data_IF_655316116091
#
_entry.id   IF_655316116091
#
_cell.length_a   1.000
_cell.length_b   1.000
_cell.length_c   1.000
_cell.angle_alpha   90.00
_cell.angle_beta   90.00
_cell.angle_gamma   90.00
#
_symmetry.space_group_name_H-M   'P 1'
#
loop_
_entity.id
_entity.type
_entity.pdbx_description
1 polymer ?
#
# COMPACT_ATOMS: atom_id res chain seq x y z
N UNK A 1 -10.03 8.43 -12.65
CA UNK A 1 -9.27 9.77 -13.66
C UNK A 1 -7.87 9.86 -13.83
N UNK A 2 -7.56 9.68 -14.56
CA UNK A 2 -5.98 10.28 -15.19
C UNK A 2 -5.21 10.94 -14.04
N UNK A 3 -5.99 12.31 -13.38
CA UNK A 3 -5.37 12.93 -12.94
C UNK A 3 -5.07 13.20 -11.32
N UNK A 4 -5.91 12.27 -10.73
CA UNK A 4 -4.91 12.15 -9.12
C UNK A 4 -3.89 11.41 -9.28
N UNK A 5 -3.42 10.68 -10.12
CA UNK A 5 -2.35 10.10 -9.90
C UNK A 5 -1.02 10.84 -10.66
N UNK A 6 -1.63 11.95 -11.63
CA UNK A 6 -0.60 12.88 -11.85
C UNK A 6 -0.18 14.16 -10.92
N UNK A 7 -1.41 14.15 -9.89
CA UNK A 7 -1.45 14.94 -8.72
C UNK A 7 -0.17 14.25 -7.72
N UNK A 8 -0.36 13.48 -7.45
CA UNK A 8 0.18 12.67 -6.51
C UNK A 8 2.17 12.58 -7.01
N UNK A 9 1.93 12.20 -8.47
CA UNK A 9 3.65 12.06 -8.64
C UNK A 9 4.31 13.50 -9.02
N UNK A 10 3.74 14.75 -9.38
CA UNK A 10 3.97 16.14 -9.03
C UNK A 10 4.31 16.64 -7.65
N UNK A 11 3.57 15.92 -6.57
CA UNK A 11 3.55 16.11 -4.81
C UNK A 11 4.61 15.43 -4.40
N UNK A 12 5.69 14.61 -5.15
CA UNK A 12 6.64 13.47 -4.82
C UNK A 12 6.21 12.38 -4.16
N UNK A 13 4.97 11.72 -4.50
CA UNK A 13 4.79 10.60 -3.62
C UNK A 13 5.93 9.37 -3.70
N UNK A 14 7.19 9.52 -4.19
CA UNK A 14 8.19 8.30 -4.34
C UNK A 14 9.12 8.45 -2.99
N UNK A 15 8.76 9.40 -2.29
CA UNK A 15 9.69 9.96 -1.09
C UNK A 15 8.97 10.77 0.14
N UNK A 16 7.30 10.55 -0.19
CA UNK A 16 6.04 11.54 0.99
C UNK A 16 5.16 10.15 1.22
N UNK A 17 4.58 10.03 2.32
CA UNK A 17 3.95 9.05 2.72
C UNK A 17 2.29 9.55 1.95
N UNK A 18 1.62 8.63 1.54
CA UNK A 18 0.75 8.81 0.38
C UNK A 18 -0.06 8.97 0.77
N UNK A 19 -0.77 8.61 1.89
CA UNK A 19 -1.82 8.99 3.06
C UNK A 19 -2.57 10.52 3.42
N UNK A 20 -0.75 11.03 3.75
CA UNK A 20 -0.75 12.41 4.06
C UNK A 20 -0.72 13.46 2.53
N UNK A 21 -0.20 12.78 1.36
CA UNK A 21 -0.65 13.47 0.65
C UNK A 21 -2.08 13.46 0.08
N UNK A 22 -2.59 12.56 0.44
CA UNK A 22 -4.25 12.35 0.21
C UNK A 22 -4.88 13.91 0.98
N UNK A 23 -4.90 13.43 2.13
CA UNK A 23 -5.64 14.31 2.94
C UNK A 23 -5.01 15.70 3.63
N UNK A 24 -4.18 16.00 3.15
CA UNK A 24 -3.17 17.38 3.76
C UNK A 24 -3.16 18.14 2.29
N UNK A 25 -2.35 17.70 1.35
CA UNK A 25 -1.95 18.55 0.13
C UNK A 25 -3.33 18.22 -1.19
N UNK A 26 -3.96 17.07 -1.02
CA UNK A 26 -4.94 17.19 -1.58
C UNK A 26 -6.66 17.45 -1.32
N UNK A 27 -6.73 17.27 0.01
CA UNK A 27 -7.81 18.17 0.62
C UNK A 27 -8.66 16.97 0.32
N UNK A 28 -8.08 16.00 0.38
CA UNK A 28 -9.07 14.58 0.42
C UNK A 28 -9.49 13.94 1.61
N UNK A 29 -11.30 13.29 2.06
CA UNK A 29 -11.34 13.07 3.11
C UNK A 29 -11.62 11.26 2.82
N UNK A 30 -10.36 10.93 3.52
CA UNK A 30 -10.55 9.29 3.61
C UNK A 30 -11.68 8.52 4.57
N UNK A 31 -12.49 7.99 4.17
CA UNK A 31 -13.40 7.27 5.32
C UNK A 31 -13.57 6.10 5.36
N UNK A 32 -12.48 4.73 4.58
CA UNK A 32 -12.05 3.82 5.31
C UNK A 32 -11.12 3.39 4.28
N UNK A 33 -10.36 2.20 4.48
CA UNK A 33 -9.11 1.67 3.92
C UNK A 33 -9.42 0.26 3.85
N UNK A 34 -9.53 -0.87 2.26
CA UNK A 34 -9.76 -2.28 2.02
C UNK A 34 -8.35 -2.45 2.68
N UNK A 35 -8.22 -3.84 3.32
CA UNK A 35 -6.77 -3.99 3.13
C UNK A 35 -6.55 -5.62 3.35
N UNK A 36 -6.24 -5.91 2.47
CA UNK A 36 -6.12 -7.35 2.44
C UNK A 36 -4.77 -8.07 2.25
N UNK A 37 -4.39 -8.88 2.82
CA UNK A 37 -3.16 -9.53 3.53
C UNK A 37 -3.21 -10.96 3.25
N UNK A 38 -2.06 -11.56 2.29
CA UNK A 38 -1.58 -13.18 2.06
C UNK A 38 -0.59 -13.11 1.96
N UNK A 39 0.04 -14.97 1.81
CA UNK A 39 1.30 -14.92 2.03
C UNK A 39 1.37 -15.09 0.61
N UNK A 40 2.33 -15.25 -0.44
CA UNK A 40 2.96 -15.52 -1.59
C UNK A 40 4.27 -15.76 -1.76
N UNK A 41 4.77 -16.78 -2.62
CA UNK A 41 6.22 -16.95 -2.80
C UNK A 41 6.91 -15.69 -3.49
N UNK A 42 8.53 -15.32 -2.92
CA UNK A 42 8.87 -14.64 -3.41
C UNK A 42 9.11 -14.70 -5.28
N UNK A 43 8.72 -13.92 -6.25
CA UNK A 43 9.44 -14.20 -7.72
C UNK A 43 10.68 -13.55 -7.85
N UNK A 44 11.84 -13.92 -8.91
CA UNK A 44 13.00 -13.76 -8.84
C UNK A 44 13.46 -11.86 -8.54
N UNK A 45 12.12 -11.09 -8.97
CA UNK A 45 12.49 -9.82 -8.76
C UNK A 45 12.48 -9.53 -7.20
N UNK A 46 11.19 -9.66 -6.77
CA UNK A 46 10.94 -9.43 -5.29
C UNK A 46 12.48 -10.01 -4.40
N UNK A 47 12.45 -10.98 -4.67
CA UNK A 47 13.53 -11.94 -3.92
C UNK A 47 14.93 -10.90 -4.15
N UNK A 48 15.44 -10.51 -5.09
CA UNK A 48 16.83 -9.85 -5.78
C UNK A 48 16.19 -8.53 -4.94
N UNK A 49 15.23 -7.91 -4.67
CA UNK A 49 15.37 -6.34 -4.36
C UNK A 49 15.06 -6.61 -2.64
N UNK A 50 14.37 -7.70 -2.32
CA UNK A 50 14.39 -7.94 -0.64
C UNK A 50 15.61 -8.99 -0.25
N UNK A 51 16.33 -9.14 -1.03
CA UNK A 51 18.27 -9.68 -1.25
C UNK A 51 17.41 -11.24 -0.21
N UNK A 52 16.92 -12.00 -0.72
CA UNK A 52 16.60 -13.29 -0.52
C UNK A 52 16.41 -14.48 -1.53
N UNK A 53 15.87 -15.85 -1.10
CA UNK A 53 15.97 -16.85 -2.18
C UNK A 53 14.66 -16.60 -2.87
N UNK A 54 14.62 -16.63 -4.42
CA UNK A 54 13.37 -17.26 -5.14
C UNK A 54 12.51 -18.16 -4.21
N UNK A 55 11.49 -17.87 -4.22
CA UNK A 55 10.46 -19.16 -3.52
C UNK A 55 9.96 -18.89 -2.38
N UNK A 56 10.58 -17.67 -1.16
CA UNK A 56 10.83 -17.28 -0.10
C UNK A 56 9.31 -16.87 0.05
N UNK A 57 8.63 -17.38 1.18
CA UNK A 57 7.55 -16.93 1.85
C UNK A 57 7.63 -15.43 1.93
N UNK A 58 6.54 -14.08 1.59
CA UNK A 58 6.39 -13.01 1.27
C UNK A 58 4.89 -12.62 2.23
N UNK A 59 4.68 -11.87 2.86
CA UNK A 59 3.23 -11.20 3.72
C UNK A 59 3.14 -10.18 2.06
N UNK A 60 2.22 -10.22 1.29
CA UNK A 60 1.72 -9.31 -0.11
C UNK A 60 0.47 -8.70 1.03
N UNK A 61 0.27 -7.32 1.26
CA UNK A 61 -0.37 -6.71 1.47
C UNK A 61 -0.86 -5.61 0.20
N UNK A 62 -2.16 -5.33 0.40
CA UNK A 62 -3.05 -4.68 -0.78
C UNK A 62 -3.98 -3.45 -0.05
N UNK A 63 -4.10 -2.31 -0.50
CA UNK A 63 -4.35 -1.34 0.05
C UNK A 63 -5.36 -0.61 -0.68
N UNK A 64 -6.90 -0.32 -0.40
CA UNK A 64 -7.60 0.54 -1.43
C UNK A 64 -8.10 1.87 -0.71
N UNK A 65 -7.92 2.70 -0.35
CA UNK A 65 -8.35 3.57 0.51
C UNK A 65 -9.66 4.14 0.15
N UNK A 66 -10.86 4.75 0.36
CA UNK A 66 -11.73 5.13 -0.37
C UNK A 66 -12.67 6.28 0.44
N UNK A 67 -12.62 7.49 -0.31
CA UNK A 67 -13.20 9.16 0.13
C UNK A 67 -15.02 8.61 0.55
N UNK A 68 -15.01 9.83 1.29
CA UNK A 68 -16.58 9.81 2.01
C UNK A 68 -17.80 9.40 0.62
N UNK A 69 -17.29 9.54 -0.86
CA UNK A 69 -18.36 9.44 -1.58
C UNK A 69 -17.80 7.62 -1.75
N UNK A 70 -17.21 6.94 -1.45
CA UNK A 70 -16.84 5.82 -1.76
C UNK A 70 -16.23 5.12 -3.45
N UNK A 71 -15.66 6.55 -3.64
CA UNK A 71 -14.64 6.29 -4.20
C UNK A 71 -13.30 5.83 -4.17
N UNK A 72 -12.55 4.57 -4.98
CA UNK A 72 -11.20 4.48 -4.41
C UNK A 72 -9.90 5.78 -5.52
N UNK A 73 -9.32 5.70 -4.53
CA UNK A 73 -8.42 6.89 -4.47
C UNK A 73 -7.19 6.29 -4.92
N UNK A 74 -6.72 5.11 -4.66
CA UNK A 74 -5.28 4.18 -5.13
C UNK A 74 -5.59 2.50 -4.61
N UNK A 75 -4.81 2.24 -5.28
CA UNK A 75 -4.29 0.65 -5.20
C UNK A 75 -3.12 0.82 -4.95
N UNK A 76 -2.76 0.56 -4.21
CA UNK A 76 -1.39 -0.54 -3.42
C UNK A 76 -0.88 -1.62 -2.87
N UNK A 77 0.25 -2.05 -4.06
CA UNK A 77 0.22 -3.35 -3.88
C UNK A 77 1.90 -3.68 -2.74
N UNK A 78 1.98 -3.97 -1.78
CA UNK A 78 3.01 -3.95 -0.80
C UNK A 78 4.02 -5.24 -0.30
N UNK A 79 5.02 -5.20 -0.78
CA UNK A 79 5.56 -7.14 -0.18
C UNK A 79 6.48 -6.83 0.78
N UNK A 80 6.21 -7.28 1.96
CA UNK A 80 7.30 -7.44 3.16
C UNK A 80 8.09 -8.56 3.20
N UNK A 81 9.61 -8.47 3.75
CA UNK A 81 10.20 -9.56 4.17
C UNK A 81 9.35 -9.94 5.48
N UNK A 82 9.55 -11.10 5.74
CA UNK A 82 8.69 -12.27 6.80
C UNK A 82 9.24 -12.01 7.84
N UNK A 83 10.59 -11.63 7.90
CA UNK A 83 11.73 -11.57 8.87
C UNK A 83 11.39 -10.27 9.62
N UNK A 84 11.18 -9.62 8.87
CA UNK A 84 11.39 -7.82 9.42
C UNK A 84 10.14 -7.07 9.60
N UNK A 85 9.28 -8.02 9.04
CA UNK A 85 7.56 -7.21 9.34
C UNK A 85 6.66 -7.96 9.59
N UNK A 86 5.88 -7.63 10.76
CA UNK A 86 4.72 -8.18 11.12
C UNK A 86 3.50 -7.16 11.45
N UNK A 87 2.75 -7.94 10.42
CA UNK A 87 1.19 -6.69 10.55
C UNK A 87 0.48 -7.28 11.53
N UNK A 88 0.02 -6.35 12.91
CA UNK A 88 -0.48 -6.68 13.82
C UNK A 88 -1.82 -5.94 13.74
N UNK A 89 -3.14 -6.48 14.19
CA UNK A 89 -4.28 -5.66 14.63
C UNK A 89 -4.76 -6.09 15.79
N UNK A 90 -5.36 -4.86 16.46
CA UNK A 90 -6.74 -5.08 17.48
C UNK A 90 -8.09 -5.45 17.29
N UNK A 91 -8.69 -6.40 16.84
CA UNK A 91 -10.14 -6.01 16.76
C UNK A 91 -10.60 -6.02 18.40
N UNK A 92 -11.64 -5.47 18.36
CA UNK A 92 -12.78 -5.19 19.69
C UNK A 92 -13.83 -5.32 18.92
N UNK A 93 -15.20 -5.61 19.99
CA UNK A 93 -16.21 -6.05 19.58
C UNK A 93 -16.91 -5.12 19.90
#
# INVERSE_FOLDING_TARGET
EPELGRKLIDLGVETQDVMTLLEEKLELRLERTHIEASAVAANRMHAALLRMAPGTPLLRMRFVPYDMAGRPLLFAEVYFHPDKFSYRAVIRR
#
